data_IF_278752485900
#
_entry.id   IF_278752485900
#
_cell.length_a   1.000
_cell.length_b   1.000
_cell.length_c   1.000
_cell.angle_alpha   90.00
_cell.angle_beta   90.00
_cell.angle_gamma   90.00
#
_symmetry.space_group_name_H-M   'P 1'
#
loop_
_entity.id
_entity.type
_entity.pdbx_description
1 polymer ?
#
# COMPACT_ATOMS: atom_id res chain seq x y z
N UNK A 1 -49.19 -56.64 -23.97
CA UNK A 1 -49.38 -58.00 -24.02
C UNK A 1 -47.23 -57.92 -23.68
N UNK A 2 -47.62 -58.93 -22.47
CA UNK A 2 -46.24 -59.24 -21.96
C UNK A 2 -45.14 -58.54 -20.61
N UNK A 3 -45.41 -58.74 -19.82
CA UNK A 3 -44.40 -58.65 -18.67
C UNK A 3 -42.67 -59.57 -18.68
N UNK A 4 -42.28 -58.95 -18.21
CA UNK A 4 -41.42 -59.85 -17.47
C UNK A 4 -40.34 -58.80 -16.98
N UNK A 5 -40.15 -59.06 -15.20
CA UNK A 5 -39.81 -59.65 -14.00
C UNK A 5 -38.04 -59.50 -13.79
N UNK A 6 -37.81 -59.05 -13.18
CA UNK A 6 -37.15 -59.35 -12.00
C UNK A 6 -35.59 -59.79 -12.38
N UNK A 7 -34.78 -58.90 -11.21
CA UNK A 7 -33.62 -59.98 -10.85
C UNK A 7 -33.22 -58.84 -9.80
N UNK A 8 -33.47 -59.43 -8.38
CA UNK A 8 -32.91 -58.95 -7.28
C UNK A 8 -31.36 -59.72 -7.19
N UNK A 9 -31.00 -58.95 -6.01
CA UNK A 9 -29.98 -59.61 -4.93
C UNK A 9 -28.29 -59.32 -5.59
N UNK A 10 -27.74 -58.60 -4.80
CA UNK A 10 -26.53 -59.38 -4.07
C UNK A 10 -26.03 -57.92 -3.06
N UNK A 11 -26.81 -57.76 -1.63
CA UNK A 11 -26.06 -57.40 -0.65
C UNK A 11 -24.63 -57.74 -0.24
N UNK A 12 -23.65 -57.98 -0.48
CA UNK A 12 -22.33 -58.46 0.32
C UNK A 12 -21.45 -57.22 1.56
N UNK A 13 -22.64 -57.60 3.10
CA UNK A 13 -21.64 -57.41 4.25
C UNK A 13 -20.18 -57.81 3.99
N UNK A 14 -19.22 -56.48 4.18
CA UNK A 14 -18.07 -57.22 4.59
C UNK A 14 -18.04 -56.50 6.32
N UNK A 15 -17.50 -57.96 7.17
CA UNK A 15 -16.99 -57.59 7.98
C UNK A 15 -16.04 -56.98 8.27
N UNK A 16 -15.61 -56.13 9.67
CA UNK A 16 -15.23 -55.57 10.37
C UNK A 16 -13.52 -56.17 10.58
N UNK A 17 -12.58 -56.31 10.21
CA UNK A 17 -11.34 -56.90 11.26
C UNK A 17 -10.49 -55.98 11.96
N UNK A 18 -10.64 -56.85 13.25
CA UNK A 18 -10.04 -56.24 14.34
C UNK A 18 -8.83 -56.92 14.47
N UNK A 19 -7.93 -56.23 14.19
CA UNK A 19 -6.30 -56.44 14.30
C UNK A 19 -6.19 -55.02 15.40
N UNK A 20 -6.19 -55.46 16.82
CA UNK A 20 -4.97 -54.54 17.75
C UNK A 20 -4.07 -55.63 17.76
N UNK A 21 -2.98 -54.79 17.55
CA UNK A 21 -1.25 -55.11 17.59
C UNK A 21 -0.64 -54.22 18.46
N UNK A 22 -0.61 -54.38 19.76
CA UNK A 22 -0.20 -53.58 21.08
C UNK A 22 1.46 -53.78 20.54
N UNK A 23 2.10 -52.73 20.07
CA UNK A 23 3.45 -52.72 19.92
C UNK A 23 4.07 -51.59 21.18
N UNK A 24 4.72 -52.24 21.99
CA UNK A 24 5.75 -52.20 23.12
C UNK A 24 6.38 -51.25 23.22
N UNK A 25 6.46 -50.19 24.17
CA UNK A 25 6.97 -48.80 23.99
C UNK A 25 8.20 -49.24 24.42
N UNK A 26 9.79 -48.69 23.53
CA UNK A 26 11.20 -48.77 23.95
C UNK A 26 11.18 -47.92 24.73
N UNK A 27 12.31 -47.69 25.52
CA UNK A 27 13.00 -46.42 26.54
C UNK A 27 12.62 -45.59 26.16
N UNK A 28 12.41 -44.19 26.19
CA UNK A 28 13.16 -42.97 25.84
C UNK A 28 14.54 -42.45 26.41
N UNK A 29 16.11 -42.50 25.48
CA UNK A 29 16.85 -41.73 26.02
C UNK A 29 17.16 -40.67 26.44
N UNK A 30 17.02 -40.07 27.21
CA UNK A 30 17.54 -39.00 27.63
C UNK A 30 18.60 -38.07 27.05
N UNK A 31 17.93 -37.38 26.15
CA UNK A 31 19.46 -36.30 26.08
C UNK A 31 19.85 -35.35 26.37
N UNK A 32 21.08 -35.27 27.25
CA UNK A 32 21.34 -34.40 28.13
C UNK A 32 22.12 -33.03 27.77
N UNK A 33 21.09 -32.13 27.86
CA UNK A 33 20.89 -30.29 26.96
C UNK A 33 22.56 -30.30 27.61
N UNK A 34 23.67 -29.85 26.63
CA UNK A 34 24.68 -29.46 26.46
C UNK A 34 24.71 -27.60 26.29
N UNK A 35 24.43 -27.19 27.24
CA UNK A 35 24.57 -25.42 26.93
C UNK A 35 25.75 -24.93 26.47
N UNK A 36 25.75 -24.76 25.23
CA UNK A 36 27.10 -23.87 24.71
C UNK A 36 25.91 -22.70 24.94
N UNK A 37 26.92 -21.98 25.46
CA UNK A 37 26.44 -20.59 25.35
C UNK A 37 27.39 -19.55 24.25
N UNK A 38 26.31 -19.49 23.04
CA UNK A 38 27.25 -18.34 21.49
C UNK A 38 26.71 -17.17 22.35
N UNK A 39 28.03 -16.54 22.49
CA UNK A 39 28.44 -15.68 22.41
C UNK A 39 28.28 -14.26 21.15
N UNK A 40 27.23 -13.88 20.89
CA UNK A 40 26.49 -12.84 20.65
C UNK A 40 27.39 -12.17 20.37
N UNK A 41 28.56 -12.23 19.29
CA UNK A 41 29.51 -10.70 18.62
C UNK A 41 28.34 -9.71 18.34
N UNK A 42 28.20 -8.72 18.84
CA UNK A 42 27.61 -7.61 18.55
C UNK A 42 28.60 -6.41 17.77
N UNK A 43 28.63 -5.98 16.89
CA UNK A 43 29.06 -5.34 15.98
C UNK A 43 29.28 -3.62 16.72
N UNK A 44 30.34 -3.56 17.24
CA UNK A 44 30.43 -2.04 17.86
C UNK A 44 29.99 -1.04 16.62
N UNK A 45 28.79 -0.42 16.41
CA UNK A 45 28.18 0.91 15.40
C UNK A 45 28.83 1.63 16.81
N UNK A 46 29.84 2.48 16.16
CA UNK A 46 30.38 4.00 17.33
C UNK A 46 29.06 4.97 16.92
N UNK A 47 28.75 5.32 17.93
CA UNK A 47 27.61 5.81 18.01
C UNK A 47 28.12 7.57 18.71
N UNK A 48 28.09 8.17 17.44
CA UNK A 48 28.20 9.59 17.92
C UNK A 48 27.69 10.15 19.02
N UNK A 49 28.69 10.64 19.97
CA UNK A 49 27.41 10.90 21.56
C UNK A 49 27.36 12.20 20.85
N UNK A 50 25.88 12.33 21.66
CA UNK A 50 25.37 13.04 21.09
C UNK A 50 25.71 14.61 22.33
N UNK A 51 25.88 15.79 22.00
CA UNK A 51 25.97 17.02 22.15
C UNK A 51 25.29 17.17 23.49
N UNK A 52 26.14 17.30 24.48
CA UNK A 52 25.54 17.83 26.26
C UNK A 52 24.72 18.65 25.81
N UNK A 53 23.59 19.19 25.83
CA UNK A 53 22.72 19.97 26.14
C UNK A 53 22.64 20.52 27.53
N UNK A 54 23.64 21.73 28.40
CA UNK A 54 23.35 21.84 29.86
C UNK A 54 21.79 21.62 30.43
N UNK A 55 21.00 20.92 31.02
CA UNK A 55 20.24 20.91 31.83
C UNK A 55 20.13 22.60 32.64
N UNK A 56 19.69 23.68 31.91
CA UNK A 56 19.19 24.24 32.68
C UNK A 56 18.48 23.84 34.52
N UNK A 57 19.12 23.92 35.45
CA UNK A 57 18.64 23.21 36.65
C UNK A 57 17.99 24.86 37.20
N UNK A 58 16.45 23.79 37.09
CA UNK A 58 15.34 23.99 37.62
C UNK A 58 15.31 24.17 39.31
N UNK A 59 15.96 25.90 39.60
CA UNK A 59 15.42 25.70 41.38
C UNK A 59 14.22 26.32 41.41
N UNK A 60 13.51 25.47 42.18
CA UNK A 60 12.14 26.04 42.62
C UNK A 60 12.45 26.78 43.82
N UNK A 61 11.71 28.54 43.77
CA UNK A 61 12.15 29.40 44.31
C UNK A 61 11.01 29.33 45.24
N UNK A 62 11.53 28.66 46.71
CA UNK A 62 10.90 28.52 48.02
C UNK A 62 9.92 30.04 48.39
N UNK A 63 8.46 29.70 48.20
CA UNK A 63 7.79 31.03 48.81
C UNK A 63 8.32 31.15 50.50
N UNK A 64 8.97 32.15 50.24
CA UNK A 64 9.71 32.65 51.73
C UNK A 64 8.91 33.31 52.31
N UNK A 65 7.21 33.05 53.31
CA UNK A 65 6.29 33.81 54.15
C UNK A 65 7.27 35.03 54.78
N UNK A 66 7.83 35.78 54.67
CA UNK A 66 8.34 36.54 55.68
C UNK A 66 7.09 37.84 56.29
N UNK A 67 6.46 37.13 57.12
CA UNK A 67 5.92 37.80 58.22
C UNK A 67 6.96 38.36 59.37
N UNK A 68 6.87 39.73 59.48
CA UNK A 68 7.83 40.85 59.97
C UNK A 68 6.95 41.69 60.56
N UNK A 69 6.31 41.43 61.43
CA UNK A 69 5.85 42.52 62.83
C UNK A 69 7.02 43.29 62.70
N UNK A 70 6.90 44.89 62.72
CA UNK A 70 7.86 45.93 63.13
C UNK A 70 7.10 46.91 64.32
N UNK A 71 7.26 46.58 64.93
CA UNK A 71 6.60 47.73 66.32
C UNK A 71 7.47 48.45 65.95
N UNK A 72 6.88 49.95 66.58
CA UNK A 72 7.54 50.72 67.40
C UNK A 72 9.25 51.31 66.85
N UNK A 73 9.16 52.59 66.54
CA UNK A 73 10.02 53.20 67.47
C UNK A 73 9.33 55.29 66.73
N UNK A 74 8.72 55.17 68.39
CA UNK A 74 8.53 56.81 68.67
C UNK A 74 9.64 57.26 69.05
N UNK A 75 10.09 58.51 68.67
CA UNK A 75 10.39 59.29 69.46
C UNK A 75 10.52 60.65 68.65
N UNK A 76 10.14 62.03 69.00
CA UNK A 76 9.98 62.89 69.55
C UNK A 76 11.42 63.35 69.32
N UNK A 77 10.97 64.57 69.02
CA UNK A 77 11.63 66.29 69.50
C UNK A 77 10.92 67.38 68.31
N UNK A 78 10.38 67.78 69.20
CA UNK A 78 10.26 69.26 69.55
C UNK A 78 10.14 70.37 68.31
N UNK A 79 9.37 71.02 68.41
CA UNK A 79 8.94 72.20 68.50
C UNK A 79 10.06 73.40 67.73
N UNK A 80 10.04 73.89 66.26
CA UNK A 80 10.15 75.38 66.56
C UNK A 80 9.16 76.32 65.28
N UNK A 81 8.48 76.73 66.03
CA UNK A 81 8.12 78.10 65.42
C UNK A 81 8.41 78.45 64.47
N UNK A 82 8.07 78.85 63.07
CA UNK A 82 8.57 79.36 62.25
C UNK A 82 7.36 79.75 61.36
N UNK A 83 6.57 80.95 61.45
CA UNK A 83 5.89 81.32 60.30
C UNK A 83 6.47 81.99 59.34
N UNK A 84 6.73 81.67 58.39
CA UNK A 84 7.06 82.30 57.27
C UNK A 84 5.91 82.23 56.03
N UNK A 85 5.11 82.76 55.63
CA UNK A 85 4.47 82.81 54.70
C UNK A 85 4.89 83.08 53.34
N UNK A 86 5.74 82.57 52.56
CA UNK A 86 6.34 82.63 51.63
C UNK A 86 5.06 81.99 50.15
N UNK A 87 4.57 82.96 49.79
CA UNK A 87 3.38 82.84 48.87
C UNK A 87 4.68 81.81 47.47
N UNK A 88 4.62 81.33 47.57
CA UNK A 88 5.52 80.26 46.44
C UNK A 88 3.83 80.21 45.26
N UNK A 89 4.40 80.88 44.19
CA UNK A 89 3.01 80.72 43.13
C UNK A 89 3.44 79.07 42.36
N UNK A 90 2.86 78.37 42.06
CA UNK A 90 2.44 76.89 42.05
C UNK A 90 3.16 76.44 40.91
N UNK A 91 4.06 75.47 40.99
CA UNK A 91 5.35 75.62 39.60
C UNK A 91 4.49 74.99 38.87
N UNK A 92 4.53 75.61 37.70
CA UNK A 92 3.81 75.81 36.54
C UNK A 92 4.55 74.45 35.91
N UNK A 93 5.80 73.97 36.46
CA UNK A 93 6.75 72.78 36.16
C UNK A 93 5.56 71.25 35.94
N UNK A 94 4.65 71.09 37.32
CA UNK A 94 4.23 69.87 37.56
C UNK A 94 3.13 69.22 36.30
N UNK A 95 2.56 70.25 36.19
CA UNK A 95 1.34 70.01 34.94
C UNK A 95 1.59 70.18 33.44
N UNK A 96 3.12 70.15 32.97
CA UNK A 96 3.93 69.99 31.86
C UNK A 96 4.85 68.54 32.24
N UNK A 97 5.13 67.85 33.47
CA UNK A 97 5.66 66.69 32.96
C UNK A 97 4.01 65.74 33.13
N UNK A 98 3.16 66.27 33.73
CA UNK A 98 1.71 64.98 33.44
C UNK A 98 1.41 65.32 31.72
N UNK A 99 1.69 66.65 31.20
CA UNK A 99 1.60 66.47 29.81
C UNK A 99 2.42 65.57 29.12
N UNK A 100 3.86 65.44 29.66
CA UNK A 100 4.73 64.37 28.90
C UNK A 100 4.43 63.17 29.15
N UNK A 101 4.10 62.78 30.45
CA UNK A 101 3.52 61.98 30.90
C UNK A 101 2.32 60.80 29.86
N UNK A 102 1.46 61.84 29.61
CA UNK A 102 0.42 60.91 29.15
C UNK A 102 0.82 61.17 27.53
N UNK A 103 1.23 62.10 26.88
CA UNK A 103 1.51 61.83 25.58
C UNK A 103 2.85 60.65 25.20
N UNK A 104 3.94 60.52 26.53
CA UNK A 104 4.59 59.47 26.27
C UNK A 104 3.86 57.92 26.28
N UNK A 105 2.62 57.65 27.08
CA UNK A 105 1.69 57.10 27.30
C UNK A 105 1.24 56.56 26.53
N UNK A 106 0.31 57.70 25.51
CA UNK A 106 -0.04 57.61 24.16
C UNK A 106 0.49 57.22 23.06
N UNK A 107 1.69 57.45 22.91
CA UNK A 107 3.34 57.18 21.94
C UNK A 107 3.37 55.72 22.01
N UNK A 108 3.56 55.26 23.17
CA UNK A 108 3.32 53.95 23.74
C UNK A 108 2.77 52.55 23.55
N UNK A 109 1.30 53.47 23.42
CA UNK A 109 0.34 52.99 23.21
C UNK A 109 -0.24 52.36 21.85
N UNK A 110 0.08 53.45 21.17
CA UNK A 110 0.13 53.91 19.71
C UNK A 110 1.32 52.93 19.19
N UNK A 111 2.72 52.75 19.71
CA UNK A 111 3.59 52.17 19.08
C UNK A 111 3.26 50.70 19.12
N UNK A 112 2.52 50.08 20.25
CA UNK A 112 2.05 48.89 20.74
C UNK A 112 1.03 48.50 20.10
N UNK A 113 0.29 49.05 19.42
CA UNK A 113 -0.87 49.09 18.44
C UNK A 113 -0.44 48.79 17.25
N UNK A 114 0.31 49.50 17.00
CA UNK A 114 1.21 49.21 15.44
C UNK A 114 1.85 47.54 15.44
N UNK A 115 2.28 46.93 16.56
CA UNK A 115 2.50 45.70 16.81
C UNK A 115 1.64 44.41 16.73
N UNK A 116 0.81 45.07 16.77
CA UNK A 116 -0.82 43.86 17.19
C UNK A 116 -1.09 43.06 16.33
N UNK A 117 -0.92 41.78 17.14
CA UNK A 117 -1.20 40.24 16.73
C UNK A 117 -2.55 39.77 17.30
N UNK A 118 -2.75 38.51 16.51
CA UNK A 118 -3.94 37.82 16.75
C UNK A 118 -4.02 36.59 16.65
N UNK A 119 -3.65 36.05 17.83
CA UNK A 119 -3.79 34.40 18.05
C UNK A 119 -5.16 33.90 17.42
N UNK A 120 -6.13 33.05 16.99
CA UNK A 120 -7.12 32.67 16.76
C UNK A 120 -6.97 30.96 17.09
N UNK A 121 -7.78 30.68 17.98
CA UNK A 121 -7.67 28.92 17.66
C UNK A 121 -9.07 28.54 17.23
N UNK A 122 -9.41 28.02 15.99
CA UNK A 122 -10.68 27.31 15.43
C UNK A 122 -10.72 25.97 15.19
N UNK A 123 -11.96 25.51 15.90
CA UNK A 123 -12.30 24.04 16.08
C UNK A 123 -13.16 23.70 15.06
N UNK A 124 -12.59 22.79 14.03
CA UNK A 124 -12.89 22.27 13.17
C UNK A 124 -14.03 20.61 13.58
N UNK A 125 -14.79 20.56 12.65
CA UNK A 125 -15.75 19.46 12.36
C UNK A 125 -14.56 18.32 12.12
N UNK A 126 -14.57 16.79 12.65
CA UNK A 126 -14.00 16.02 12.06
C UNK A 126 -15.36 14.94 12.55
N UNK A 127 -15.64 13.87 11.43
CA UNK A 127 -16.45 13.14 11.51
C UNK A 127 -16.38 11.89 10.87
N UNK A 128 -16.69 10.32 11.55
CA UNK A 128 -16.15 9.57 11.50
C UNK A 128 -17.67 8.74 10.85
N UNK A 129 -17.45 8.64 9.20
CA UNK A 129 -18.69 7.68 8.23
C UNK A 129 -18.19 6.60 8.48
N UNK A 130 -19.29 5.66 8.78
CA UNK A 130 -19.40 3.86 8.00
C UNK A 130 -19.18 3.73 7.05
N UNK A 131 -18.69 2.82 6.27
CA UNK A 131 -18.97 2.05 5.01
C UNK A 131 -18.99 0.81 4.94
N UNK A 132 -19.63 0.36 4.60
CA UNK A 132 -19.97 -1.47 3.79
C UNK A 132 -21.15 -1.12 2.34
N UNK A 133 -20.40 -1.55 1.57
CA UNK A 133 -20.94 -1.05 -0.03
C UNK A 133 -20.05 -1.94 -0.83
N UNK A 134 -20.85 -2.57 -1.47
CA UNK A 134 -19.84 -3.10 -3.19
C UNK A 134 -19.55 -1.58 -3.56
N UNK A 135 -18.38 -2.11 -4.47
CA UNK A 135 -17.41 -0.90 -5.07
C UNK A 135 -16.64 -1.15 -6.55
N UNK A 136 -17.17 -1.01 -7.67
CA UNK A 136 -16.80 -1.39 -9.03
C UNK A 136 -15.60 -0.57 -8.94
N UNK A 137 -14.10 -0.86 -9.46
CA UNK A 137 -13.03 -0.68 -9.97
C UNK A 137 -12.29 -0.91 -11.20
N UNK A 138 -12.13 0.60 -11.77
CA UNK A 138 -11.72 0.30 -13.53
C UNK A 138 -10.52 0.74 -13.91
N UNK A 139 -9.77 0.15 -14.38
CA UNK A 139 -8.72 0.21 -15.15
C UNK A 139 -8.60 1.44 -15.70
N UNK A 140 -9.63 1.79 -16.98
CA UNK A 140 -9.89 3.41 -17.25
C UNK A 140 -11.06 3.87 -16.81
N UNK A 141 -10.96 4.61 -15.77
CA UNK A 141 -11.76 5.20 -14.87
C UNK A 141 -12.84 6.48 -15.80
N UNK A 142 -13.65 6.77 -15.55
CA UNK A 142 -14.56 7.98 -16.10
C UNK A 142 -15.07 8.57 -14.89
N UNK A 143 -15.18 10.09 -15.02
CA UNK A 143 -15.58 10.78 -14.15
C UNK A 143 -16.47 10.01 -13.09
N UNK A 144 -16.08 10.10 -11.33
CA UNK A 144 -16.83 9.60 -10.59
C UNK A 144 -16.70 8.09 -10.43
N UNK A 145 -15.79 7.40 -10.73
CA UNK A 145 -15.25 6.08 -10.90
C UNK A 145 -13.75 6.08 -10.03
N UNK A 146 -13.45 4.87 -9.84
CA UNK A 146 -12.34 4.58 -8.89
C UNK A 146 -11.01 3.87 -9.64
N UNK A 147 -9.90 4.20 -10.12
CA UNK A 147 -9.29 3.78 -10.53
C UNK A 147 -8.39 2.53 -9.59
N UNK A 148 -8.22 1.42 -10.61
CA UNK A 148 -6.95 0.46 -10.07
C UNK A 148 -6.13 0.18 -11.21
N UNK A 149 -4.87 -0.77 -10.65
CA UNK A 149 -4.21 -0.99 -11.40
C UNK A 149 -3.56 -2.46 -10.69
N UNK A 150 -2.85 -3.11 -11.89
CA UNK A 150 -2.43 -4.65 -11.49
C UNK A 150 -1.05 -4.28 -11.58
N UNK A 151 -0.20 -4.99 -10.37
CA UNK A 151 1.13 -5.86 -10.48
C UNK A 151 1.41 -6.63 -10.10
N UNK A 152 2.19 -7.04 -10.62
CA UNK A 152 2.39 -8.82 -10.66
C UNK A 152 3.83 -9.20 -10.61
N UNK A 153 4.79 -9.85 -10.08
CA UNK A 153 5.99 -10.40 -10.05
C UNK A 153 6.36 -11.78 -9.40
N UNK A 154 7.32 -12.32 -9.92
CA UNK A 154 7.14 -13.50 -9.92
C UNK A 154 8.33 -13.66 -8.97
N UNK A 155 8.35 -14.23 -7.49
CA UNK A 155 9.03 -15.05 -6.69
C UNK A 155 9.86 -16.13 -6.90
N UNK A 156 10.90 -16.37 -7.37
CA UNK A 156 11.97 -17.83 -7.04
C UNK A 156 12.86 -18.01 -6.29
N UNK A 157 12.59 -19.10 -5.69
CA UNK A 157 13.60 -19.61 -5.00
C UNK A 157 14.20 -20.85 -5.53
N UNK A 158 15.29 -21.37 -5.01
CA UNK A 158 15.96 -22.29 -5.65
C UNK A 158 16.91 -22.90 -4.47
N UNK A 159 17.00 -24.15 -4.60
CA UNK A 159 17.70 -25.34 -3.73
C UNK A 159 18.60 -26.04 -4.43
N UNK A 160 19.50 -26.01 -4.68
CA UNK A 160 20.39 -27.50 -5.04
C UNK A 160 20.56 -28.09 -3.59
N UNK A 161 20.24 -29.68 -4.26
CA UNK A 161 20.16 -30.56 -3.59
C UNK A 161 21.25 -31.53 -4.29
N UNK A 162 22.68 -32.23 -3.52
CA UNK A 162 23.40 -33.05 -4.46
C UNK A 162 22.89 -33.98 -4.90
N UNK A 163 23.40 -34.48 -5.64
CA UNK A 163 23.07 -35.87 -5.87
C UNK A 163 24.29 -36.65 -6.78
N UNK A 164 24.07 -37.72 -6.70
CA UNK A 164 25.46 -38.74 -7.24
C UNK A 164 24.90 -39.50 -8.16
N UNK A 165 23.58 -40.09 -8.01
CA UNK A 165 22.80 -40.56 -9.27
C UNK A 165 22.55 -40.18 -10.34
N UNK A 166 22.67 -40.76 -11.51
CA UNK A 166 22.87 -40.05 -13.03
C UNK A 166 21.86 -40.94 -13.66
N UNK A 167 20.92 -40.52 -14.58
CA UNK A 167 20.42 -41.39 -15.58
C UNK A 167 20.30 -40.39 -16.77
N UNK A 168 20.65 -41.27 -17.76
CA UNK A 168 21.06 -40.88 -19.01
C UNK A 168 18.62 -40.72 -19.63
N UNK A 169 19.18 -39.41 -20.19
CA UNK A 169 17.77 -38.82 -20.46
C UNK A 169 17.94 -38.64 -22.04
N UNK A 170 16.87 -38.97 -22.62
CA UNK A 170 16.93 -38.62 -24.34
C UNK A 170 15.24 -37.93 -24.27
N UNK A 171 15.41 -36.81 -24.70
CA UNK A 171 14.19 -36.03 -24.88
C UNK A 171 14.10 -34.83 -25.80
N UNK A 172 12.97 -34.72 -26.71
CA UNK A 172 13.04 -33.58 -28.02
C UNK A 172 12.36 -32.73 -27.66
N UNK A 173 12.84 -31.27 -28.35
CA UNK A 173 12.93 -30.74 -27.82
C UNK A 173 10.89 -29.97 -28.31
N UNK A 174 10.13 -29.29 -28.44
CA UNK A 174 8.53 -29.27 -28.33
C UNK A 174 8.65 -27.66 -28.61
N UNK A 175 7.59 -27.37 -29.26
CA UNK A 175 7.18 -26.05 -29.20
C UNK A 175 6.07 -25.43 -29.85
N UNK A 176 5.48 -24.35 -30.52
CA UNK A 176 4.36 -24.39 -31.18
C UNK A 176 4.89 -22.90 -32.51
N UNK A 177 4.52 -23.46 -33.61
CA UNK A 177 4.76 -22.69 -35.07
C UNK A 177 3.32 -21.78 -34.95
N UNK A 178 3.40 -20.57 -36.25
CA UNK A 178 2.29 -20.42 -36.70
C UNK A 178 2.84 -20.55 -38.45
N UNK A 179 2.11 -20.88 -38.90
CA UNK A 179 2.16 -20.92 -40.18
C UNK A 179 1.32 -19.61 -41.29
N UNK A 180 2.03 -19.39 -41.95
CA UNK A 180 1.10 -18.33 -42.46
C UNK A 180 1.43 -18.55 -44.21
N UNK A 181 0.29 -18.34 -44.98
CA UNK A 181 -0.24 -18.15 -46.33
C UNK A 181 -0.81 -17.42 -47.34
N UNK A 182 -0.11 -16.99 -48.00
CA UNK A 182 -0.54 -15.94 -49.15
C UNK A 182 -1.86 -17.36 -50.40
N UNK A 183 -2.12 -18.29 -50.44
CA UNK A 183 -2.36 -18.83 -51.21
C UNK A 183 -3.46 -18.70 -51.47
N UNK A 184 -4.41 -18.07 -52.38
CA UNK A 184 -5.94 -18.17 -52.25
C UNK A 184 -6.79 -19.68 -52.44
N UNK A 185 -6.27 -20.63 -52.49
CA UNK A 185 -6.77 -22.01 -52.16
C UNK A 185 -6.43 -22.16 -50.75
N UNK A 186 -7.20 -23.06 -49.98
CA UNK A 186 -6.69 -23.51 -48.55
C UNK A 186 -5.48 -24.39 -48.75
N UNK A 187 -4.39 -24.49 -47.81
CA UNK A 187 -3.00 -25.47 -47.60
C UNK A 187 -3.30 -26.50 -46.37
N UNK A 188 -3.27 -27.39 -46.56
CA UNK A 188 -3.17 -29.17 -45.84
C UNK A 188 -1.79 -29.09 -45.82
N UNK A 189 -0.73 -29.01 -44.58
CA UNK A 189 0.27 -29.42 -43.85
C UNK A 189 -0.12 -30.75 -42.70
N UNK A 190 0.60 -31.59 -43.52
CA UNK A 190 0.39 -33.08 -42.98
C UNK A 190 1.13 -33.01 -41.70
N UNK A 191 0.69 -33.99 -40.78
CA UNK A 191 1.55 -34.58 -39.25
C UNK A 191 2.74 -34.79 -40.16
N UNK A 192 3.67 -34.34 -39.86
CA UNK A 192 5.60 -35.25 -40.02
C UNK A 192 5.99 -33.94 -41.16
N UNK A 193 5.75 -33.41 -41.54
CA UNK A 193 6.00 -32.24 -42.02
C UNK A 193 7.52 -31.72 -41.62
N UNK A 194 8.59 -31.69 -41.99
CA UNK A 194 10.14 -31.03 -42.00
C UNK A 194 9.71 -29.42 -41.82
N UNK A 195 10.15 -28.52 -40.61
CA UNK A 195 10.62 -27.57 -40.42
C UNK A 195 11.96 -27.03 -40.28
N UNK A 196 12.57 -26.68 -40.70
CA UNK A 196 14.17 -26.32 -40.63
C UNK A 196 14.20 -24.81 -40.05
N UNK A 197 14.80 -24.65 -38.95
CA UNK A 197 15.33 -23.27 -38.25
C UNK A 197 16.47 -22.72 -39.16
N UNK A 198 16.71 -21.87 -38.31
CA UNK A 198 18.08 -20.65 -39.14
C UNK A 198 19.65 -21.63 -38.89
N UNK A 199 19.24 -22.17 -37.42
CA UNK A 199 20.35 -22.95 -37.14
C UNK A 199 20.38 -24.27 -37.73
N UNK A 200 19.75 -25.30 -38.55
CA UNK A 200 19.43 -25.95 -39.53
C UNK A 200 18.97 -27.24 -38.80
N UNK A 201 18.44 -26.99 -37.43
CA UNK A 201 18.07 -27.84 -36.82
C UNK A 201 16.01 -28.08 -37.16
N UNK A 202 16.37 -29.88 -37.27
CA UNK A 202 14.91 -30.21 -38.28
C UNK A 202 13.86 -30.43 -37.11
N UNK A 203 12.87 -29.65 -37.39
CA UNK A 203 11.40 -29.86 -36.61
C UNK A 203 10.43 -30.50 -37.60
N UNK A 204 9.28 -31.30 -37.08
CA UNK A 204 8.18 -32.22 -37.50
C UNK A 204 7.23 -31.75 -36.68
N UNK A 205 6.06 -31.48 -37.54
CA UNK A 205 4.96 -31.17 -37.40
C UNK A 205 4.30 -32.55 -36.67
N UNK A 206 3.44 -32.16 -35.52
CA UNK A 206 3.18 -33.25 -34.99
C UNK A 206 1.34 -33.32 -35.45
N UNK A 207 1.35 -32.80 -35.95
CA UNK A 207 -0.30 -32.87 -36.36
C UNK A 207 -0.55 -32.23 -37.67
N UNK A 208 -1.86 -32.90 -38.27
CA UNK A 208 -1.97 -31.72 -39.57
C UNK A 208 -2.96 -30.46 -39.22
N UNK A 209 -2.44 -29.77 -39.92
CA UNK A 209 -3.10 -28.57 -40.06
C UNK A 209 -3.59 -28.21 -41.23
N UNK A 210 -4.50 -27.50 -41.37
CA UNK A 210 -4.88 -26.83 -42.85
C UNK A 210 -4.73 -25.22 -42.33
N UNK A 211 -4.50 -24.51 -43.64
CA UNK A 211 -4.27 -22.96 -43.70
C UNK A 211 -5.37 -22.35 -44.12
N UNK A 212 -6.29 -21.88 -43.99
CA UNK A 212 -7.28 -20.75 -44.76
C UNK A 212 -6.96 -19.80 -46.12
N UNK A 213 -7.40 -20.30 -46.82
CA UNK A 213 -7.14 -19.19 -48.11
C UNK A 213 -7.05 -17.65 -47.81
N UNK A 214 -5.76 -17.70 -47.98
CA UNK A 214 -5.44 -16.07 -47.92
C UNK A 214 -5.09 -15.67 -48.92
N UNK A 215 -4.74 -14.25 -49.04
CA UNK A 215 -4.33 -12.94 -50.35
C UNK A 215 -2.57 -13.00 -49.62
N UNK A 216 -2.12 -11.74 -50.48
CA UNK A 216 -0.67 -11.06 -50.53
C UNK A 216 -1.37 -10.25 -49.20
N UNK A 217 -1.97 -9.00 -49.60
CA UNK A 217 -2.14 -8.34 -48.76
C UNK A 217 -2.89 -8.50 -47.25
N UNK A 218 -3.59 -9.94 -47.05
CA UNK A 218 -3.87 -10.49 -45.87
C UNK A 218 -4.14 -11.92 -45.70
N UNK A 219 -2.60 -12.15 -45.33
CA UNK A 219 -2.31 -13.76 -44.86
C UNK A 219 -2.73 -14.54 -44.25
N UNK A 220 -3.10 -15.35 -44.18
CA UNK A 220 -4.42 -15.95 -43.11
C UNK A 220 -3.64 -17.23 -42.33
N UNK A 221 -3.43 -17.43 -41.14
CA UNK A 221 -2.38 -18.35 -40.31
C UNK A 221 -2.95 -19.49 -39.61
N UNK A 222 -2.29 -20.61 -39.06
CA UNK A 222 -2.77 -21.59 -38.39
C UNK A 222 -1.48 -22.16 -37.52
N UNK A 223 -2.13 -22.50 -36.17
CA UNK A 223 -1.16 -22.53 -35.28
C UNK A 223 -0.77 -24.15 -34.95
N UNK A 224 0.44 -24.75 -34.99
CA UNK A 224 0.64 -26.14 -35.46
C UNK A 224 1.96 -26.60 -34.25
N UNK A 225 1.86 -27.36 -33.19
CA UNK A 225 3.05 -27.78 -32.36
C UNK A 225 3.85 -28.85 -33.40
N UNK A 226 5.21 -28.66 -33.15
CA UNK A 226 6.11 -29.04 -33.66
C UNK A 226 7.05 -29.76 -32.89
N UNK A 227 7.85 -30.60 -33.08
CA UNK A 227 8.87 -31.46 -31.94
C UNK A 227 10.00 -31.69 -32.61
N UNK A 228 10.91 -31.59 -32.17
CA UNK A 228 12.30 -31.70 -32.83
C UNK A 228 12.43 -33.08 -33.56
N UNK A 229 13.23 -33.14 -34.39
CA UNK A 229 13.41 -34.54 -34.90
C UNK A 229 14.45 -35.34 -34.58
N UNK A 230 15.19 -35.02 -33.22
CA UNK A 230 16.53 -35.53 -32.42
C UNK A 230 16.16 -35.21 -31.03
N UNK A 231 16.88 -35.66 -30.20
CA UNK A 231 16.82 -35.16 -28.76
C UNK A 231 17.90 -34.25 -28.93
N UNK A 232 18.18 -33.65 -28.14
CA UNK A 232 19.27 -32.83 -27.21
C UNK A 232 18.97 -31.46 -27.03
N UNK A 233 19.96 -31.17 -26.41
CA UNK A 233 19.47 -29.77 -25.66
C UNK A 233 19.75 -28.70 -26.81
N UNK A 234 20.52 -28.78 -28.17
CA UNK A 234 21.35 -28.26 -29.11
C UNK A 234 19.59 -28.08 -30.34
N UNK A 235 18.69 -28.67 -29.96
CA UNK A 235 17.39 -28.34 -30.32
C UNK A 235 16.81 -27.18 -29.70
N UNK A 236 17.05 -27.07 -28.48
CA UNK A 236 16.24 -25.87 -27.74
C UNK A 236 16.50 -24.89 -28.47
N UNK A 237 15.43 -23.83 -29.18
CA UNK A 237 15.62 -22.97 -29.72
C UNK A 237 15.00 -21.57 -29.35
N UNK A 238 15.19 -20.29 -29.31
CA UNK A 238 14.70 -19.30 -29.40
C UNK A 238 13.38 -18.95 -30.28
N UNK A 239 13.13 -17.73 -30.32
CA UNK A 239 11.73 -17.33 -31.34
C UNK A 239 12.88 -17.70 -32.57
N UNK A 240 12.38 -18.35 -33.64
CA UNK A 240 12.98 -18.16 -34.88
C UNK A 240 11.90 -18.63 -36.20
N UNK A 241 12.31 -18.12 -37.12
CA UNK A 241 11.98 -18.12 -38.32
C UNK A 241 11.94 -19.70 -38.87
N UNK A 242 11.19 -20.17 -39.46
CA UNK A 242 11.80 -21.54 -39.86
C UNK A 242 11.40 -21.91 -41.30
N UNK A 243 12.10 -22.31 -41.85
CA UNK A 243 11.63 -22.72 -43.72
C UNK A 243 11.15 -24.24 -43.74
N UNK A 244 10.02 -24.45 -44.31
CA UNK A 244 8.87 -25.58 -45.05
C UNK A 244 9.70 -26.23 -46.22
N UNK A 245 10.68 -27.06 -46.40
CA UNK A 245 11.11 -27.33 -47.51
C UNK A 245 10.00 -27.58 -48.54
N UNK A 246 9.21 -28.74 -48.30
CA UNK A 246 8.08 -29.32 -48.93
C UNK A 246 6.91 -28.11 -49.37
N UNK A 247 6.86 -26.82 -48.56
CA UNK A 247 6.06 -25.85 -48.97
C UNK A 247 6.53 -24.75 -48.75
N UNK A 248 7.95 -23.87 -49.89
CA UNK A 248 8.57 -22.81 -49.56
C UNK A 248 7.53 -21.58 -49.70
N UNK A 249 6.39 -21.81 -50.29
CA UNK A 249 5.41 -20.60 -50.52
C UNK A 249 4.33 -20.37 -48.48
N UNK A 250 4.98 -21.32 -47.92
CA UNK A 250 4.13 -21.39 -46.01
C UNK A 250 5.76 -20.41 -45.37
N UNK A 251 5.50 -19.42 -44.98
CA UNK A 251 6.38 -18.60 -43.97
C UNK A 251 5.67 -19.13 -42.38
N UNK A 252 6.97 -19.84 -41.45
CA UNK A 252 6.59 -20.32 -40.23
C UNK A 252 7.63 -19.45 -38.94
N UNK A 253 6.85 -19.36 -38.48
CA UNK A 253 7.60 -18.34 -37.07
C UNK A 253 7.00 -18.99 -35.81
N UNK A 254 8.10 -19.44 -34.83
CA UNK A 254 7.76 -19.51 -33.68
C UNK A 254 6.84 -18.85 -32.71
N UNK A 255 5.94 -19.34 -32.51
CA UNK A 255 4.94 -18.44 -30.85
C UNK A 255 5.60 -18.82 -29.61
N UNK A 256 6.25 -19.26 -29.55
CA UNK A 256 6.79 -19.37 -28.27
C UNK A 256 8.42 -20.36 -28.13
N UNK A 257 9.07 -20.03 -27.24
CA UNK A 257 10.68 -20.87 -27.33
C UNK A 257 10.48 -22.50 -27.40
N UNK A 258 10.82 -23.08 -28.62
CA UNK A 258 11.43 -24.53 -28.60
C UNK A 258 12.32 -24.91 -27.32
N UNK A 259 11.45 -25.49 -26.49
CA UNK A 259 12.44 -26.39 -25.59
C UNK A 259 12.44 -27.79 -24.99
N UNK A 260 12.93 -27.98 -24.28
CA UNK A 260 12.85 -29.59 -23.40
C UNK A 260 13.10 -30.88 -23.86
N UNK A 261 14.32 -29.88 -24.89
CA UNK A 261 15.44 -31.14 -25.42
C UNK A 261 16.51 -31.65 -24.78
N UNK A 262 16.81 -32.56 -24.59
CA UNK A 262 17.82 -32.86 -24.00
C UNK A 262 18.53 -34.55 -24.06
N UNK A 263 19.87 -34.18 -24.05
CA UNK A 263 20.58 -35.93 -24.62
C UNK A 263 21.94 -36.21 -23.36
N UNK A 264 21.66 -36.95 -22.87
CA UNK A 264 23.17 -37.50 -22.06
C UNK A 264 22.56 -37.88 -20.51
N UNK A 265 23.15 -37.32 -19.48
CA UNK A 265 23.41 -38.04 -18.16
C UNK A 265 23.14 -37.13 -17.29
N UNK A 266 21.91 -37.36 -16.82
CA UNK A 266 21.37 -36.29 -15.74
C UNK A 266 21.53 -36.74 -14.73
N UNK A 267 21.45 -35.50 -13.42
CA UNK A 267 21.42 -35.89 -11.97
C UNK A 267 20.21 -35.95 -12.03
N UNK A 268 19.76 -37.27 -10.89
CA UNK A 268 18.71 -37.57 -10.58
C UNK A 268 18.61 -37.27 -8.80
N UNK A 269 17.66 -36.88 -8.15
CA UNK A 269 17.24 -37.20 -6.80
C UNK A 269 16.17 -38.38 -6.31
N UNK A 270 16.22 -38.56 -5.41
CA UNK A 270 14.79 -39.31 -5.03
C UNK A 270 13.63 -38.90 -4.58
N UNK A 271 12.51 -39.22 -4.31
CA UNK A 271 11.33 -38.45 -4.17
C UNK A 271 11.31 -37.97 -2.75
N UNK A 272 11.92 -38.69 -1.48
CA UNK A 272 11.99 -38.08 -0.23
C UNK A 272 12.94 -36.70 -0.57
N UNK A 273 14.25 -36.75 -1.25
CA UNK A 273 14.79 -35.84 -1.29
C UNK A 273 14.29 -34.41 -1.99
N UNK A 274 13.42 -34.52 -2.99
CA UNK A 274 12.28 -33.92 -3.65
C UNK A 274 11.50 -32.95 -2.62
N UNK A 275 10.82 -33.99 -2.21
CA UNK A 275 10.14 -33.45 -1.12
C UNK A 275 10.57 -32.39 -0.23
N UNK A 276 11.54 -32.50 0.63
CA UNK A 276 12.10 -31.91 1.31
C UNK A 276 12.70 -30.57 0.96
N UNK A 277 13.29 -31.08 -0.19
CA UNK A 277 13.59 -29.32 -1.39
C UNK A 277 12.61 -28.55 -1.28
N UNK A 278 11.43 -29.47 -1.75
CA UNK A 278 10.35 -28.75 -2.03
C UNK A 278 9.21 -27.56 -0.64
N UNK A 279 9.32 -28.83 0.62
CA UNK A 279 9.30 -28.25 2.34
C UNK A 279 10.10 -26.75 2.21
N UNK A 280 11.82 -27.04 1.87
CA UNK A 280 12.37 -25.99 2.26
C UNK A 280 12.07 -24.76 1.53
N UNK A 281 11.74 -25.00 0.45
CA UNK A 281 11.22 -23.82 -0.58
C UNK A 281 10.17 -23.04 0.02
N UNK A 282 8.93 -24.25 0.24
CA UNK A 282 7.83 -23.36 1.27
C UNK A 282 8.04 -22.68 2.31
N UNK A 283 8.81 -23.34 2.89
CA UNK A 283 9.00 -22.39 4.14
C UNK A 283 9.73 -20.99 3.85
N UNK A 284 10.75 -21.09 3.14
CA UNK A 284 11.01 -19.89 3.01
C UNK A 284 10.38 -18.96 1.86
N UNK A 285 9.75 -19.00 0.79
CA UNK A 285 8.30 -18.55 0.69
C UNK A 285 7.65 -18.11 1.50
N UNK A 286 7.16 -18.49 2.30
CA UNK A 286 6.19 -18.24 3.72
C UNK A 286 6.58 -17.15 4.52
N UNK A 287 7.80 -17.96 4.72
CA UNK A 287 8.75 -16.53 5.70
C UNK A 287 9.16 -14.82 5.44
N UNK A 288 8.55 -14.78 3.65
CA UNK A 288 8.81 -13.61 2.90
C UNK A 288 7.14 -12.80 3.06
N UNK A 289 7.15 -11.66 3.33
CA UNK A 289 5.92 -10.72 3.00
C UNK A 289 5.57 -10.76 1.43
N UNK A 290 4.90 -10.93 1.39
CA UNK A 290 4.44 -10.85 -0.14
C UNK A 290 4.26 -9.47 -0.97
N UNK A 291 3.74 -8.45 0.19
CA UNK A 291 3.57 -7.10 -0.23
C UNK A 291 5.20 -6.47 -0.41
N UNK A 292 6.11 -6.62 0.10
CA UNK A 292 7.85 -6.01 -0.12
C UNK A 292 8.15 -6.31 -1.44
N UNK A 293 7.77 -7.02 -2.03
CA UNK A 293 8.06 -7.38 -3.41
C UNK A 293 7.50 -6.19 -4.39
N UNK A 294 6.20 -5.93 -4.44
CA UNK A 294 5.45 -5.38 -4.63
C UNK A 294 5.41 -3.81 -4.28
N UNK A 295 6.46 -3.50 -3.21
CA UNK A 295 6.64 -2.20 -2.77
C UNK A 295 7.07 -0.89 -3.89
N UNK A 296 8.45 -1.18 -4.62
CA UNK A 296 8.49 -0.75 -5.50
C UNK A 296 7.76 0.05 -6.55
N UNK A 297 6.27 -0.66 -7.12
CA UNK A 297 5.82 -0.80 -7.93
C UNK A 297 4.25 -0.17 -7.67
N UNK A 298 4.07 0.40 -6.60
CA UNK A 298 2.82 0.96 -6.06
C UNK A 298 3.39 2.06 -6.17
N UNK A 299 2.69 3.11 -7.30
CA UNK A 299 3.07 4.19 -7.62
C UNK A 299 2.54 5.55 -5.82
N UNK A 300 2.95 6.95 -6.19
CA UNK A 300 2.76 7.28 -4.75
C UNK A 300 1.13 7.45 -4.49
N UNK A 301 0.51 7.83 -5.28
CA UNK A 301 -1.09 8.30 -5.55
C UNK A 301 -2.07 6.51 -5.24
N UNK A 302 -1.44 5.35 -5.12
CA UNK A 302 -1.73 4.45 -5.08
C UNK A 302 -1.59 3.56 -3.39
N UNK A 303 -2.67 3.00 -3.35
CA UNK A 303 -2.54 2.39 -1.91
C UNK A 303 -2.78 0.63 -2.00
N UNK A 304 -1.97 -0.08 -2.03
CA UNK A 304 -2.20 -1.78 -1.89
C UNK A 304 -2.76 -2.35 -0.99
N UNK A 305 -3.85 -2.59 -0.42
CA UNK A 305 -4.42 -3.36 0.70
C UNK A 305 -3.95 -4.65 0.62
N UNK A 306 -3.77 -5.50 1.75
CA UNK A 306 -2.97 -6.57 2.08
C UNK A 306 -4.55 -7.48 1.62
N UNK A 307 -5.56 -7.43 1.89
CA UNK A 307 -6.53 -8.41 1.07
C UNK A 307 -6.98 -8.56 -0.21
N UNK A 308 -6.23 -7.30 -0.99
CA UNK A 308 -6.35 -7.38 -2.65
C UNK A 308 -4.57 -7.78 -2.94
N UNK A 309 -3.92 -8.88 -1.98
CA UNK A 309 -2.99 -9.44 -2.63
C UNK A 309 -3.44 -10.78 -3.08
N UNK A 310 -2.95 -11.12 -3.88
CA UNK A 310 -3.31 -12.57 -4.64
C UNK A 310 -1.73 -13.34 -4.78
N UNK A 311 -2.09 -14.74 -4.08
CA UNK A 311 -0.57 -15.35 -4.27
C UNK A 311 -0.81 -16.82 -4.69
N UNK A 312 -0.12 -16.98 -5.74
CA UNK A 312 -0.59 -18.39 -6.52
C UNK A 312 0.28 -19.24 -5.63
N UNK A 313 -0.33 -20.51 -6.20
CA UNK A 313 0.45 -21.42 -6.03
C UNK A 313 1.66 -22.24 -6.52
N UNK A 314 2.49 -22.43 -5.22
CA UNK A 314 3.97 -22.98 -5.99
C UNK A 314 4.13 -23.53 -7.06
N UNK A 315 4.52 -23.35 -8.19
CA UNK A 315 5.08 -24.19 -9.27
C UNK A 315 6.51 -24.77 -8.86
N UNK A 316 6.53 -26.38 -8.71
CA UNK A 316 8.00 -26.26 -8.83
C UNK A 316 8.45 -27.26 -10.00
N UNK A 317 9.86 -27.11 -10.67
CA UNK A 317 10.36 -27.35 -11.77
C UNK A 317 11.75 -27.92 -11.11
N UNK A 318 12.29 -29.07 -11.34
CA UNK A 318 13.85 -29.20 -11.25
C UNK A 318 14.93 -29.36 -12.73
N UNK A 319 16.38 -28.67 -12.06
CA UNK A 319 17.00 -28.75 -13.08
C UNK A 319 18.24 -29.49 -12.78
N UNK A 320 19.07 -30.34 -13.84
CA UNK A 320 20.10 -30.59 -13.84
C UNK A 320 20.98 -29.93 -13.58
N UNK A 321 22.11 -29.47 -12.66
CA UNK A 321 23.42 -28.64 -12.42
C UNK A 321 24.46 -29.63 -12.24
N UNK A 322 25.39 -28.78 -12.38
CA UNK A 322 26.77 -29.77 -12.44
C UNK A 322 27.14 -30.53 -10.78
N UNK A 323 26.65 -29.93 -10.07
CA UNK A 323 26.93 -30.70 -9.01
C UNK A 323 25.70 -31.31 -8.16
N UNK A 324 24.15 -31.57 -8.80
CA UNK A 324 22.92 -32.13 -8.29
C UNK A 324 22.18 -31.62 -9.51
N UNK A 325 20.97 -31.73 -8.46
CA UNK A 325 20.24 -31.10 -9.01
C UNK A 325 18.84 -29.82 -8.29
N UNK A 326 19.10 -28.85 -9.13
CA UNK A 326 18.68 -27.61 -8.64
C UNK A 326 17.08 -27.72 -9.01
N UNK A 327 16.15 -27.69 -7.26
CA UNK A 327 14.81 -27.31 -7.89
C UNK A 327 14.42 -26.48 -7.41
N UNK A 328 13.37 -25.67 -8.42
CA UNK A 328 13.13 -24.04 -7.92
C UNK A 328 11.55 -24.16 -7.80
N UNK A 329 11.04 -23.34 -6.96
CA UNK A 329 10.04 -23.15 -6.76
C UNK A 329 9.66 -21.81 -7.42
N UNK A 330 8.58 -21.53 -7.78
CA UNK A 330 7.88 -20.00 -8.21
C UNK A 330 6.83 -19.88 -8.36
N UNK A 331 6.35 -18.53 -7.80
CA UNK A 331 4.92 -18.35 -7.39
C UNK A 331 4.62 -17.00 -7.74
N UNK A 332 3.63 -16.71 -8.03
CA UNK A 332 3.23 -15.22 -8.39
C UNK A 332 2.57 -14.46 -7.72
N UNK A 333 3.25 -13.41 -7.73
CA UNK A 333 2.56 -11.79 -6.71
C UNK A 333 1.68 -11.12 -7.09
N UNK A 334 0.37 -11.32 -7.35
CA UNK A 334 -0.54 -10.10 -8.13
C UNK A 334 -1.00 -9.05 -6.88
N UNK A 335 -0.63 -8.28 -7.22
CA UNK A 335 -1.18 -6.88 -6.45
C UNK A 335 -2.31 -5.79 -6.83
N UNK A 336 -3.40 -5.93 -6.69
CA UNK A 336 -4.58 -4.81 -7.17
C UNK A 336 -4.76 -3.35 -6.13
N UNK A 337 -3.99 -2.47 -6.47
CA UNK A 337 -4.07 -1.13 -6.07
C UNK A 337 -4.91 -0.27 -6.29
N UNK A 338 -5.46 0.66 -5.13
CA UNK A 338 -6.53 1.10 -5.81
C UNK A 338 -5.97 2.63 -5.56
N UNK A 339 -6.59 3.63 -6.47
CA UNK A 339 -6.01 5.35 -6.49
C UNK A 339 -6.60 5.88 -5.16
N UNK A 340 -5.90 6.46 -4.59
CA UNK A 340 -5.92 6.74 -3.65
C UNK A 340 -7.06 8.01 -3.50
N UNK A 341 -6.39 9.11 -4.31
CA UNK A 341 -7.31 10.12 -4.74
C UNK A 341 -8.81 10.01 -5.48
N UNK A 342 -9.02 9.12 -6.40
CA UNK A 342 -10.05 9.07 -6.64
C UNK A 342 -11.16 7.99 -5.59
N UNK A 343 -10.64 7.39 -4.70
CA UNK A 343 -11.30 6.58 -3.64
C UNK A 343 -11.55 7.48 -2.63
N UNK A 344 -11.03 8.84 -2.42
CA UNK A 344 -11.36 9.40 -1.18
C UNK A 344 -12.67 10.53 -2.17
N UNK A 345 -12.50 10.62 -3.41
CA UNK A 345 -13.54 11.80 -4.18
C UNK A 345 -14.56 10.54 -4.15
N UNK A 346 -14.61 9.29 -4.24
CA UNK A 346 -15.70 9.15 -4.50
C UNK A 346 -16.43 8.80 -3.36
N UNK A 347 -15.76 8.25 -1.74
CA UNK A 347 -16.21 8.60 -0.90
C UNK A 347 -16.78 9.77 -0.36
N UNK A 348 -16.27 11.04 -0.50
CA UNK A 348 -16.88 12.08 -0.63
C UNK A 348 -18.57 12.20 -1.42
N UNK A 349 -18.27 11.84 -2.23
CA UNK A 349 -19.69 11.98 -3.53
C UNK A 349 -20.60 11.66 -3.12
N UNK A 350 -20.25 10.12 -2.48
CA UNK A 350 -21.45 9.31 -2.48
C UNK A 350 -21.58 8.19 -0.94
N UNK A 351 -20.87 8.78 0.25
CA UNK A 351 -20.97 8.77 1.35
C UNK A 351 -21.06 9.55 2.46
N UNK A 352 -20.78 10.53 1.84
CA UNK A 352 -20.48 11.98 2.83
C UNK A 352 -22.39 12.54 2.24
N UNK A 353 -23.11 12.64 3.50
CA UNK A 353 -23.82 13.42 3.77
C UNK A 353 -23.98 15.09 2.35
N UNK A 354 -25.10 15.40 1.23
CA UNK A 354 -24.96 15.85 0.29
C UNK A 354 -24.43 17.09 1.11
N UNK A 355 -25.28 17.90 2.53
CA UNK A 355 -24.96 18.81 2.85
C UNK A 355 -23.69 19.18 3.43
N UNK A 356 -22.93 17.85 4.26
CA UNK A 356 -21.57 18.13 4.34
C UNK A 356 -19.93 18.10 3.08
N UNK A 357 -20.41 18.02 2.11
CA UNK A 357 -19.75 17.48 0.76
C UNK A 357 -18.38 18.61 0.27
N UNK A 358 -19.72 19.46 0.95
CA UNK A 358 -19.06 21.26 -0.09
C UNK A 358 -17.65 21.82 0.98
N UNK A 359 -18.29 20.70 2.20
CA UNK A 359 -16.99 21.64 3.07
C UNK A 359 -16.13 20.45 3.82
N UNK A 360 -16.16 19.17 3.44
CA UNK A 360 -15.35 17.82 4.35
C UNK A 360 -14.40 17.51 3.38
N UNK A 361 -13.14 16.82 3.50
CA UNK A 361 -12.49 16.43 2.91
C UNK A 361 -12.35 14.90 3.63
N UNK A 362 -11.74 13.64 3.10
CA UNK A 362 -11.37 12.56 3.41
C UNK A 362 -10.01 12.54 3.68
N UNK A 363 -9.53 12.54 4.50
CA UNK A 363 -8.55 12.55 4.92
C UNK A 363 -7.50 10.78 5.72
N UNK A 364 -8.38 10.03 6.27
CA UNK A 364 -8.13 8.90 6.71
C UNK A 364 -9.45 7.73 6.37
N UNK A 365 -8.55 6.80 5.32
CA UNK A 365 -9.14 5.82 4.88
C UNK A 365 -8.17 4.53 5.67
N UNK A 366 -7.74 4.31 6.46
CA UNK A 366 -7.04 3.44 6.89
C UNK A 366 -8.01 2.17 7.66
N UNK A 367 -8.54 2.75 8.32
CA UNK A 367 -9.80 1.85 8.78
C UNK A 367 -10.41 0.69 8.12
N UNK A 368 -10.60 0.95 6.27
CA UNK A 368 -11.18 0.55 5.98
C UNK A 368 -10.65 -0.79 5.09
N UNK A 369 -11.61 -2.06 5.38
CA UNK A 369 -11.23 -3.40 4.70
C UNK A 369 -11.59 -3.47 3.40
N UNK A 370 -10.68 -4.24 2.58
CA UNK A 370 -11.17 -4.16 1.47
C UNK A 370 -11.27 -5.90 1.14
N UNK A 371 -12.46 -6.25 0.32
CA UNK A 371 -12.56 -8.04 0.73
C UNK A 371 -12.80 -7.98 -0.91
N UNK A 372 -12.27 -9.23 -1.61
CA UNK A 372 -12.79 -9.31 -2.88
C UNK A 372 -13.85 -10.22 -2.60
N UNK A 373 -15.24 -10.16 -3.43
CA UNK A 373 -16.29 -11.41 -3.17
C UNK A 373 -15.76 -12.68 -3.75
N UNK A 374 -16.46 -13.92 -3.14
CA UNK A 374 -15.67 -15.13 -3.25
C UNK A 374 -16.29 -15.54 -3.98
N UNK A 375 -15.45 -15.90 -5.40
CA UNK A 375 -15.75 -16.65 -6.70
C UNK A 375 -17.21 -17.50 -6.01
N UNK A 376 -18.44 -16.85 -6.46
CA UNK A 376 -19.05 -18.11 -6.16
C UNK A 376 -19.19 -18.70 -7.14
N UNK A 377 -19.24 -19.73 -7.75
CA UNK A 377 -19.14 -20.69 -8.12
C UNK A 377 -20.47 -21.48 -8.66
N UNK A 378 -21.77 -20.70 -8.51
CA UNK A 378 -22.57 -20.86 -9.51
C UNK A 378 -22.71 -20.57 -10.81
N UNK A 379 -22.83 -21.70 -11.28
CA UNK A 379 -22.58 -21.93 -12.99
C UNK A 379 -23.75 -20.88 -13.19
N UNK A 380 -23.63 -19.53 -13.40
CA UNK A 380 -24.34 -18.56 -13.73
C UNK A 380 -24.62 -19.13 -15.23
N UNK A 381 -25.87 -19.98 -15.86
CA UNK A 381 -25.47 -20.19 -17.36
C UNK A 381 -25.30 -19.17 -17.95
N UNK A 382 -25.15 -18.00 -17.86
CA UNK A 382 -24.60 -16.95 -18.75
C UNK A 382 -23.41 -16.27 -18.92
N UNK A 383 -22.80 -16.48 -20.22
CA UNK A 383 -21.60 -16.09 -20.06
C UNK A 383 -21.30 -14.80 -20.19
N UNK A 384 -21.44 -13.85 -19.00
CA UNK A 384 -21.23 -12.59 -19.02
C UNK A 384 -19.55 -12.73 -18.24
N UNK A 385 -18.54 -12.69 -19.27
CA UNK A 385 -17.37 -12.30 -19.57
C UNK A 385 -17.03 -11.43 -18.83
N UNK A 386 -16.41 -11.48 -17.51
CA UNK A 386 -16.49 -10.20 -16.63
C UNK A 386 -15.65 -9.29 -17.05
N UNK A 387 -15.53 -7.94 -17.75
CA UNK A 387 -14.57 -7.35 -18.36
C UNK A 387 -13.44 -7.33 -18.06
N UNK A 388 -12.16 -7.55 -18.88
CA UNK A 388 -10.68 -7.55 -17.64
C UNK A 388 -10.58 -6.28 -17.26
N UNK A 389 -11.32 -5.18 -17.56
CA UNK A 389 -11.14 -3.91 -17.18
C UNK A 389 -11.52 -2.93 -15.79
N UNK A 390 -12.42 -4.44 -14.88
CA UNK A 390 -13.48 -4.04 -13.91
C UNK A 390 -12.45 -4.91 -12.80
N UNK A 391 -12.62 -4.54 -11.62
CA UNK A 391 -12.76 -5.43 -10.34
C UNK A 391 -13.59 -4.91 -9.44
N UNK A 392 -14.24 -6.11 -8.77
CA UNK A 392 -15.55 -5.95 -8.01
C UNK A 392 -14.53 -6.00 -6.28
N UNK A 393 -14.81 -5.38 -5.82
CA UNK A 393 -14.40 -5.39 -4.32
C UNK A 393 -15.47 -5.28 -3.48
N UNK A 394 -15.65 -5.59 -2.09
CA UNK A 394 -16.38 -5.29 -1.04
C UNK A 394 -15.56 -4.29 -0.10
N UNK A 395 -16.08 -3.08 0.26
CA UNK A 395 -15.56 -1.99 1.14
C UNK A 395 -16.39 -1.94 2.82
N UNK A 396 -15.70 -2.05 3.60
CA UNK A 396 -16.07 -2.36 4.87
C UNK A 396 -15.19 -1.45 6.04
N UNK A 397 -16.22 -0.87 7.40
CA UNK A 397 -15.40 -0.19 8.11
C UNK A 397 -15.94 1.12 8.60
N UNK A 398 -14.96 2.39 8.39
CA UNK A 398 -15.16 3.49 8.26
C UNK A 398 -13.77 4.40 7.98
N UNK A 399 -14.08 5.23 7.63
CA UNK A 399 -13.17 6.75 7.34
C UNK A 399 -13.17 7.88 8.19
N UNK A 400 -12.28 8.84 7.82
CA UNK A 400 -12.16 10.48 8.67
C UNK A 400 -12.29 11.67 7.80
N UNK A 401 -13.50 11.89 7.93
CA UNK A 401 -13.15 13.20 7.26
C UNK A 401 -13.32 14.38 7.89
N UNK A 402 -12.63 15.39 7.65
CA UNK A 402 -12.99 16.53 8.44
C UNK A 402 -12.73 18.27 7.67
N UNK A 403 -13.38 18.59 8.08
CA UNK A 403 -13.89 20.05 7.55
C UNK A 403 -12.34 21.40 6.98
N UNK A 404 -13.25 21.40 5.92
CA UNK A 404 -12.04 22.18 5.05
C UNK A 404 -12.05 23.53 5.58
N UNK A 405 -10.81 24.12 5.84
CA UNK A 405 -10.53 25.74 5.92
C UNK A 405 -10.16 26.36 5.57
N UNK A 406 -10.40 27.48 5.16
CA UNK A 406 -9.55 28.53 3.71
C UNK A 406 -9.10 29.47 4.86
N UNK A 407 -8.15 29.43 5.41
CA UNK A 407 -7.07 30.17 6.26
C UNK A 407 -7.35 31.79 5.78
N UNK A 408 -6.85 31.87 3.92
CA UNK A 408 -6.47 32.90 3.82
C UNK A 408 -8.10 33.52 3.54
N UNK A 409 -8.94 33.42 3.20
CA UNK A 409 -10.43 33.66 2.79
C UNK A 409 -10.77 34.09 4.33
N UNK A 410 -10.57 33.10 5.76
CA UNK A 410 -10.86 33.67 6.94
C UNK A 410 -10.48 35.11 7.64
N UNK A 411 -8.67 34.69 6.88
CA UNK A 411 -8.11 35.94 7.65
C UNK A 411 -8.36 37.56 6.69
N UNK A 412 -8.93 37.33 5.22
CA UNK A 412 -9.36 38.63 4.91
C UNK A 412 -10.58 38.99 5.48
N UNK A 413 -11.57 37.86 5.39
CA UNK A 413 -13.16 38.47 6.28
C UNK A 413 -13.16 39.00 7.44
N UNK A 414 -11.81 38.10 8.48
CA UNK A 414 -12.05 39.07 10.35
C UNK A 414 -11.12 40.11 9.93
N UNK A 415 -10.52 40.38 9.17
CA UNK A 415 -9.49 42.15 9.22
C UNK A 415 -10.22 42.94 9.46
N UNK A 416 -9.53 43.91 10.54
CA UNK A 416 -10.77 45.36 11.28
C UNK A 416 -11.77 44.60 11.19
N UNK A 417 -12.38 43.53 11.80
CA UNK A 417 -13.17 43.00 12.63
C UNK A 417 -13.35 43.19 14.38
N UNK A 418 -14.59 43.48 14.98
CA UNK A 418 -14.56 43.66 16.54
C UNK A 418 -14.53 42.17 16.49
N UNK A 419 -14.08 41.98 17.80
CA UNK A 419 -13.92 40.65 18.12
C UNK A 419 -14.86 39.67 18.04
N UNK A 420 -16.02 40.42 18.83
CA UNK A 420 -17.40 39.83 18.15
C UNK A 420 -17.88 39.06 17.47
N UNK A 421 -17.84 40.32 16.31
CA UNK A 421 -17.99 39.82 14.82
C UNK A 421 -16.88 38.90 13.93
N UNK A 422 -15.46 39.27 14.12
CA UNK A 422 -14.65 38.31 13.78
C UNK A 422 -15.43 36.80 14.51
N UNK A 423 -15.48 36.36 16.06
CA UNK A 423 -16.17 35.12 16.31
C UNK A 423 -17.40 34.63 15.25
N UNK A 424 -18.56 35.18 15.44
CA UNK A 424 -19.50 35.29 14.37
C UNK A 424 -19.39 35.38 12.80
N UNK A 425 -18.17 35.91 12.22
CA UNK A 425 -17.79 35.61 10.73
C UNK A 425 -17.09 33.85 10.56
N UNK A 426 -16.61 33.66 12.01
CA UNK A 426 -15.55 32.36 12.24
C UNK A 426 -16.71 31.47 12.03
N UNK A 427 -17.65 31.23 12.94
CA UNK A 427 -18.72 30.39 13.23
C UNK A 427 -19.84 30.33 12.12
N UNK A 428 -19.76 31.01 11.30
CA UNK A 428 -20.63 31.15 10.11
C UNK A 428 -20.36 30.47 9.34
N UNK A 429 -18.43 29.93 9.08
CA UNK A 429 -17.90 29.24 8.06
C UNK A 429 -18.57 27.55 8.69
N UNK A 430 -19.35 27.16 7.29
CA UNK A 430 -19.14 25.42 7.62
C UNK A 430 -18.14 24.68 7.92
N UNK A 431 -18.53 24.25 9.05
CA UNK A 431 -17.33 22.99 9.47
C UNK A 431 -16.87 23.58 10.55
N UNK A 432 -17.17 25.17 11.02
CA UNK A 432 -16.29 25.65 12.27
C UNK A 432 -17.64 25.86 13.08
N UNK A 433 -16.88 24.84 14.45
CA UNK A 433 -17.66 24.37 15.85
C UNK A 433 -17.37 25.44 16.78
N UNK A 434 -16.01 26.00 16.62
CA UNK A 434 -15.71 27.02 17.77
C UNK A 434 -14.52 27.89 17.34
N UNK A 435 -14.91 29.12 17.95
CA UNK A 435 -13.51 29.92 17.63
C UNK A 435 -13.13 30.86 18.54
N UNK A 436 -11.86 30.89 19.05
CA UNK A 436 -11.53 31.33 19.97
C UNK A 436 -10.23 32.75 19.72
N UNK A 437 -10.52 33.95 20.41
CA UNK A 437 -9.58 34.74 20.01
C UNK A 437 -8.87 35.44 20.48
N UNK A 438 -7.44 34.96 20.61
CA UNK A 438 -6.92 36.09 21.35
C UNK A 438 -5.67 37.11 20.82
N UNK A 439 -5.77 38.41 21.40
CA UNK A 439 -5.21 39.39 20.68
C UNK A 439 -4.02 39.91 21.70
N UNK A 440 -3.44 40.80 20.80
CA UNK A 440 -2.28 40.90 21.92
C UNK A 440 -1.70 42.66 20.96
N UNK A 441 -1.98 43.57 21.86
CA UNK A 441 -2.32 43.51 23.47
C UNK A 441 -3.86 43.73 23.65
N UNK A 442 -3.86 43.32 24.77
CA UNK A 442 -5.08 42.93 25.01
C UNK A 442 -6.32 44.28 25.50
N UNK A 443 -5.89 45.12 25.26
CA UNK A 443 -7.05 46.29 25.39
C UNK A 443 -7.37 46.78 23.68
N UNK A 444 -6.66 46.04 23.21
CA UNK A 444 -7.33 46.29 21.63
C UNK A 444 -8.40 45.67 21.26
N UNK A 445 -9.53 46.48 20.55
CA UNK A 445 -11.22 45.58 20.10
C UNK A 445 -10.93 45.34 18.92
N UNK A 446 -10.19 45.46 17.70
CA UNK A 446 -10.26 45.03 17.03
C UNK A 446 -9.21 44.29 16.29
N UNK A 447 -9.08 43.48 15.53
CA UNK A 447 -8.55 42.12 14.85
C UNK A 447 -7.64 43.55 13.73
N UNK A 448 -6.04 43.23 13.90
CA UNK A 448 -5.15 43.81 12.89
C UNK A 448 -5.64 43.57 11.76
N UNK A 449 -5.60 44.97 10.81
CA UNK A 449 -5.64 44.65 9.61
C UNK A 449 -4.69 44.13 8.97
N UNK A 450 -3.18 43.98 9.44
CA UNK A 450 -2.25 43.60 8.31
C UNK A 450 -2.42 41.58 8.34
N UNK A 451 -3.12 40.87 8.01
CA UNK A 451 -3.17 39.99 7.29
C UNK A 451 -2.44 38.80 8.19
N UNK A 452 -0.97 39.15 7.95
CA UNK A 452 0.12 38.63 8.36
C UNK A 452 0.32 38.72 9.65
N UNK A 453 -0.40 39.55 10.50
CA UNK A 453 -0.26 39.48 12.24
C UNK A 453 -1.48 38.21 12.71
N UNK A 454 -2.41 37.69 11.60
CA UNK A 454 -3.20 37.18 11.85
C UNK A 454 -3.05 35.66 11.97
N UNK A 455 -2.77 34.75 13.09
CA UNK A 455 -2.17 33.37 13.29
C UNK A 455 -3.36 32.41 13.16
N UNK A 456 -3.74 31.83 12.57
CA UNK A 456 -4.84 30.72 13.28
C UNK A 456 -3.43 29.65 13.51
N UNK A 457 -4.71 28.78 14.55
CA UNK A 457 -4.02 27.33 14.71
C UNK A 457 -5.61 26.47 14.77
N UNK A 458 -5.61 25.47 14.21
CA UNK A 458 -6.48 24.38 13.52
C UNK A 458 -6.66 23.20 14.58
N UNK A 459 -7.95 23.65 15.19
CA UNK A 459 -7.99 21.89 16.09
C UNK A 459 -9.44 21.11 15.51
N UNK A 460 -9.22 19.76 15.52
CA UNK A 460 -9.97 19.00 14.96
C UNK A 460 -10.86 18.39 16.15
N UNK A 461 -12.51 18.06 16.10
CA UNK A 461 -13.19 17.61 17.17
C UNK A 461 -14.28 17.18 16.63
N UNK A 462 -14.51 15.81 17.06
CA UNK A 462 -15.91 15.29 16.70
C UNK A 462 -16.89 15.74 17.45
N UNK A 463 -18.06 16.31 16.62
CA UNK A 463 -19.01 17.22 17.77
C UNK A 463 -19.89 15.99 18.33
N UNK A 464 -19.85 14.73 18.27
CA UNK A 464 -20.39 14.13 19.24
C UNK A 464 -20.00 13.80 20.16
N UNK A 465 -19.31 14.58 20.70
CA UNK A 465 -17.75 13.89 21.89
C UNK A 465 -17.98 14.97 22.94
N UNK A 466 -19.32 16.43 22.01
CA UNK A 466 -19.94 17.20 22.95
C UNK A 466 -20.94 17.19 23.75
#
# INVERSE_FOLDING_TARGET
MNQRKVGQDMIMRKKPLNNTRVVSAAPVRKITQSTQTVQKIIPKRTVRAPEVVEEEKYIPMAREVRNQRNDAFFNQANNSFGNDHTNRPPTRGGILWIFVGVAMLVLITTVLSLISRSTINVTLTESIYPIDTPITLYTEPTSGQVAFKTAQIVDKQSIIVPATQKQTVSATAKGTVKLFSSNPKPVIIPAGTNLLSTSQKIFITKKTVTIPAGTKDSPKSAVVEIVASAPGAESNIKLDDLKLPAFPSILARTTTEISGGISGDQFIITEPELITAKTSIQTMMQGTNPAAFLANQIPENFILPESLLQVSTIAYRTESVATGVSVIGERTITGNMIDKKMFQDYLENQIIPEQNRSFMDVIDIAKINFVLPPLTMTPVASSEIVPSNQLFIHASGSFIAQARFDETLARTKIAHQKKSAATAILQSIPGVIGADIRMWPPWIGRIPEKVSAIIFKTNYKNPESL
#
